data_IF_937813711288
#
_entry.id   IF_937813711288
#
_cell.length_a   1.000
_cell.length_b   1.000
_cell.length_c   1.000
_cell.angle_alpha   90.00
_cell.angle_beta   90.00
_cell.angle_gamma   90.00
#
_symmetry.space_group_name_H-M   'P 1'
#
loop_
_entity.id
_entity.type
_entity.pdbx_description
1 polymer ?
#
# COMPACT_ATOMS: atom_id res chain seq x y z
N UNK A 1 -2.18 24.16 6.28
CA UNK A 1 -1.44 23.00 6.78
C UNK A 1 -1.91 22.56 8.23
N UNK A 2 -2.06 23.60 9.22
CA UNK A 2 -2.66 23.40 10.65
C UNK A 2 -4.16 22.32 10.45
N UNK A 3 -4.51 22.85 9.34
CA UNK A 3 -6.19 21.76 9.69
C UNK A 3 -6.03 20.92 8.88
N UNK A 4 -4.95 20.44 7.73
CA UNK A 4 -4.42 19.26 7.23
C UNK A 4 -4.27 18.38 8.77
N UNK A 5 -3.08 18.98 9.15
CA UNK A 5 -2.33 17.91 10.65
C UNK A 5 -3.44 17.57 11.67
N UNK A 6 -4.91 18.64 11.74
CA UNK A 6 -5.43 18.21 12.54
C UNK A 6 -6.38 17.50 12.00
N UNK A 7 -6.96 17.18 10.60
CA UNK A 7 -7.29 16.10 10.48
C UNK A 7 -6.86 14.65 10.38
N UNK A 8 -5.40 14.99 10.12
CA UNK A 8 -4.85 13.60 10.39
C UNK A 8 -4.80 12.92 11.87
N UNK A 9 -4.67 14.62 13.20
CA UNK A 9 -4.74 13.74 13.96
C UNK A 9 -6.28 13.05 14.52
N UNK A 10 -7.26 13.76 14.16
CA UNK A 10 -8.16 13.01 14.65
C UNK A 10 -8.83 11.41 13.82
N UNK A 11 -8.47 11.22 12.30
CA UNK A 11 -8.35 9.96 11.51
C UNK A 11 -7.47 9.12 12.67
N UNK A 12 -6.41 9.45 13.05
CA UNK A 12 -5.57 8.55 14.06
C UNK A 12 -6.54 8.39 14.77
N UNK A 13 -6.76 9.37 15.79
CA UNK A 13 -7.65 8.99 17.52
C UNK A 13 -8.27 8.36 17.04
N UNK A 14 -9.65 8.52 16.19
CA UNK A 14 -10.45 7.28 15.31
C UNK A 14 -9.98 6.00 15.34
N UNK A 15 -8.96 5.83 14.52
CA UNK A 15 -8.84 4.48 14.37
C UNK A 15 -8.41 3.98 15.57
N UNK A 16 -7.37 4.41 16.28
CA UNK A 16 -6.78 4.25 17.51
C UNK A 16 -8.10 3.31 18.76
N UNK A 17 -9.08 4.26 19.10
CA UNK A 17 -10.04 4.14 19.51
C UNK A 17 -11.08 2.84 19.22
N UNK A 18 -11.25 3.01 17.76
CA UNK A 18 -11.80 2.20 16.69
C UNK A 18 -11.74 0.87 17.22
N UNK A 19 -10.45 0.50 17.26
CA UNK A 19 -9.51 -0.99 17.69
C UNK A 19 -9.38 -1.15 18.84
N UNK A 20 -9.18 -0.03 19.70
CA UNK A 20 -9.56 -0.84 21.13
C UNK A 20 -10.77 -0.91 21.94
N UNK A 21 -11.78 -0.41 21.25
CA UNK A 21 -12.85 -1.06 21.07
C UNK A 21 -13.46 -2.46 20.37
N UNK A 22 -13.24 -2.62 19.36
CA UNK A 22 -13.72 -3.71 18.43
C UNK A 22 -12.26 -5.22 17.68
N UNK A 23 -11.60 -4.65 18.74
CA UNK A 23 -10.31 -5.80 19.03
C UNK A 23 -10.69 -7.29 19.16
N UNK A 24 -10.43 -8.48 18.07
CA UNK A 24 -11.22 -9.44 18.70
C UNK A 24 -9.81 -10.71 18.18
N UNK A 25 -9.22 -10.96 18.76
CA UNK A 25 -8.15 -11.96 18.58
C UNK A 25 -8.68 -13.16 17.30
N UNK A 26 -7.62 -12.83 16.18
CA UNK A 26 -7.69 -13.99 14.56
C UNK A 26 -7.50 -15.13 14.98
N UNK A 27 -6.61 -15.60 15.77
CA UNK A 27 -6.39 -16.61 16.23
C UNK A 27 -6.55 -17.17 17.96
N UNK A 28 -7.60 -17.96 18.42
CA UNK A 28 -7.67 -18.12 19.79
C UNK A 28 -6.75 -19.23 20.29
N UNK A 29 -6.03 -20.02 19.40
CA UNK A 29 -5.11 -21.04 19.98
C UNK A 29 -3.71 -21.11 19.55
N UNK A 30 -2.91 -20.92 19.96
CA UNK A 30 -1.25 -20.51 19.70
C UNK A 30 -0.65 -21.64 20.56
N UNK A 31 -0.27 -23.38 20.62
CA UNK A 31 -0.31 -23.53 21.18
C UNK A 31 1.25 -24.01 22.33
N UNK A 32 2.11 -23.62 21.21
CA UNK A 32 3.64 -23.52 21.28
C UNK A 32 3.97 -22.34 21.93
N UNK A 33 3.64 -21.32 21.31
CA UNK A 33 3.68 -19.86 22.42
C UNK A 33 3.21 -19.54 22.99
N UNK A 34 2.45 -20.20 23.51
CA UNK A 34 1.60 -20.16 25.19
C UNK A 34 1.92 -20.41 25.57
N UNK A 35 2.58 -21.78 25.81
CA UNK A 35 3.21 -22.52 26.52
C UNK A 35 4.70 -22.27 26.62
N UNK A 36 5.80 -21.26 25.65
CA UNK A 36 6.85 -20.53 25.67
C UNK A 36 6.67 -19.45 26.30
N UNK A 37 5.69 -18.26 25.84
CA UNK A 37 5.69 -17.30 25.90
C UNK A 37 4.69 -16.57 27.07
N UNK A 38 3.92 -17.71 27.53
CA UNK A 38 2.91 -17.06 28.21
C UNK A 38 1.29 -16.63 27.49
N UNK A 39 0.44 -16.23 27.99
CA UNK A 39 -1.21 -16.37 27.55
C UNK A 39 -0.72 -14.40 27.53
N UNK A 40 -0.72 -13.67 28.15
CA UNK A 40 -0.57 -12.28 28.46
C UNK A 40 0.24 -11.41 27.25
N UNK A 41 1.70 -12.26 27.15
CA UNK A 41 2.45 -11.69 26.21
C UNK A 41 1.72 -12.25 24.63
N UNK A 42 1.19 -13.37 24.34
CA UNK A 42 0.78 -13.51 22.97
C UNK A 42 -0.72 -12.89 22.91
N UNK A 43 -0.94 -12.31 24.03
CA UNK A 43 -2.62 -11.61 24.07
C UNK A 43 -2.23 -10.08 23.51
N UNK A 44 -0.70 -9.74 23.81
CA UNK A 44 -0.17 -8.44 23.91
C UNK A 44 0.18 -8.27 21.92
N UNK A 45 0.88 -9.43 21.56
CA UNK A 45 1.70 -9.64 20.41
C UNK A 45 0.70 -9.58 19.30
N UNK A 46 -0.67 -10.28 19.92
CA UNK A 46 -1.80 -10.77 18.47
C UNK A 46 -2.09 -8.93 18.41
N UNK A 47 -2.34 -8.23 19.76
CA UNK A 47 -3.16 -7.04 19.69
C UNK A 47 -2.21 -6.33 18.54
N UNK A 48 -0.92 -5.60 18.86
CA UNK A 48 0.06 -5.21 18.18
C UNK A 48 -0.09 -5.48 16.62
N UNK A 49 0.22 -6.76 16.58
CA UNK A 49 0.20 -7.76 14.35
C UNK A 49 -1.08 -7.13 14.16
N UNK A 50 -2.01 -6.91 14.63
CA UNK A 50 -3.54 -6.81 14.11
C UNK A 50 -3.46 -5.33 14.34
N UNK A 51 -2.69 -4.18 14.99
CA UNK A 51 -3.14 -3.05 14.88
C UNK A 51 -1.74 -2.57 13.73
N UNK A 52 -0.98 -3.53 13.25
CA UNK A 52 0.28 -2.88 12.07
C UNK A 52 -0.46 -3.84 10.95
N UNK A 53 -0.67 -4.36 11.13
CA UNK A 53 -2.06 -4.88 9.86
C UNK A 53 -3.45 -3.75 9.50
N UNK A 54 -3.91 -2.95 10.47
CA UNK A 54 -4.80 -2.77 10.31
C UNK A 54 -4.31 -0.73 9.88
N UNK A 55 -3.46 -0.70 10.15
CA UNK A 55 -2.80 0.77 9.52
C UNK A 55 -2.97 1.05 8.26
N UNK A 56 -2.84 -0.17 7.25
CA UNK A 56 -2.96 -0.25 5.75
C UNK A 56 -4.14 1.20 5.71
N UNK A 57 -5.22 0.18 6.03
CA UNK A 57 -6.37 0.83 5.38
C UNK A 57 -7.30 1.68 6.26
N UNK A 58 -7.24 1.50 7.75
CA UNK A 58 -7.54 2.34 8.46
C UNK A 58 -6.65 3.71 8.86
N UNK A 59 -5.84 4.30 8.36
CA UNK A 59 -4.90 5.02 8.67
C UNK A 59 -4.26 5.47 7.44
N UNK A 60 -3.33 4.58 6.78
CA UNK A 60 -2.54 5.08 5.77
C UNK A 60 -2.88 5.28 4.24
N UNK A 61 -3.93 4.79 3.90
CA UNK A 61 -5.04 5.09 2.95
C UNK A 61 -6.05 6.12 3.18
N UNK A 62 -6.28 6.48 4.02
CA UNK A 62 -7.40 7.86 4.00
C UNK A 62 -6.59 8.92 4.56
N UNK A 63 -5.00 8.52 4.81
CA UNK A 63 -4.24 9.66 5.34
C UNK A 63 -3.69 10.02 3.40
N UNK A 64 -3.39 9.32 3.21
CA UNK A 64 -2.85 9.26 1.61
C UNK A 64 -4.47 10.38 0.67
N UNK A 65 -5.17 10.18 0.80
CA UNK A 65 -5.98 10.60 0.17
C UNK A 65 -6.59 12.23 0.98
N UNK A 66 -6.95 12.39 2.01
CA UNK A 66 -6.45 13.72 2.70
C UNK A 66 -5.03 14.52 2.05
N UNK A 67 -4.26 13.85 1.66
CA UNK A 67 -3.23 14.79 1.19
C UNK A 67 -3.33 15.19 -0.24
N UNK A 68 -3.53 14.56 -0.86
CA UNK A 68 -3.71 14.27 -2.29
C UNK A 68 -4.67 14.91 -2.31
N UNK A 69 -5.77 15.48 -1.88
CA UNK A 69 -6.88 16.31 -2.30
C UNK A 69 -6.72 17.68 -2.67
N UNK A 70 -5.33 18.26 -2.32
CA UNK A 70 -5.45 19.55 -2.91
C UNK A 70 -4.14 19.75 -4.21
N UNK A 71 -4.11 18.21 -4.12
CA UNK A 71 -3.23 18.21 -5.35
C UNK A 71 -3.57 17.30 -6.74
N UNK A 72 -4.81 16.89 -6.59
CA UNK A 72 -5.10 16.22 -7.45
C UNK A 72 -6.77 16.18 -8.30
N UNK A 73 -7.21 16.02 -9.25
CA UNK A 73 -7.99 16.09 -9.77
C UNK A 73 -9.49 15.01 -9.11
N UNK A 74 -8.84 14.22 -8.92
CA UNK A 74 -10.23 12.44 -8.68
C UNK A 74 -9.05 11.62 -7.90
N UNK A 75 -9.54 11.78 -6.73
CA UNK A 75 -9.26 10.84 -5.62
C UNK A 75 -9.98 9.17 -5.28
N UNK A 76 -9.67 8.20 -4.91
CA UNK A 76 -10.70 7.35 -4.91
C UNK A 76 -9.38 6.04 -4.12
N UNK A 77 -10.01 5.96 -3.16
CA UNK A 77 -9.59 4.44 -2.23
C UNK A 77 -10.45 3.24 -2.49
N UNK A 78 -9.62 1.88 -2.59
CA UNK A 78 -10.21 0.94 -2.50
C UNK A 78 -10.73 0.62 -4.27
N UNK A 79 -10.15 1.13 -5.04
CA UNK A 79 -11.27 1.66 -6.45
C UNK A 79 -10.98 0.27 -7.23
N UNK A 80 -12.42 -0.12 -7.64
CA UNK A 80 -12.87 -1.37 -8.68
C UNK A 80 -11.86 -1.14 -10.21
N UNK A 81 -11.12 -2.21 -10.51
CA UNK A 81 -10.35 -1.98 -11.96
C UNK A 81 -11.49 -3.08 -12.91
N UNK A 82 -11.76 -2.74 -14.08
CA UNK A 82 -12.83 -3.20 -14.72
C UNK A 82 -11.75 -4.55 -15.01
N UNK A 83 -13.18 -5.41 -15.10
CA UNK A 83 -12.68 -7.08 -15.03
C UNK A 83 -12.44 -7.38 -16.39
N UNK A 84 -12.07 -6.94 -17.33
CA UNK A 84 -11.63 -6.94 -18.60
C UNK A 84 -10.86 -6.53 -19.37
N UNK A 85 -9.90 -7.42 -20.18
CA UNK A 85 -8.68 -7.81 -20.79
C UNK A 85 -8.65 -7.97 -21.83
N UNK A 86 -7.87 -7.50 -23.13
CA UNK A 86 -8.19 -8.39 -24.23
C UNK A 86 -6.78 -9.76 -24.11
N UNK A 87 -6.76 -10.64 -24.51
CA UNK A 87 -6.14 -12.33 -24.74
C UNK A 87 -5.06 -11.72 -25.25
N UNK A 88 -4.43 -11.30 -26.24
CA UNK A 88 -3.55 -10.31 -26.75
C UNK A 88 -2.72 -9.17 -25.63
N UNK A 89 -2.97 -8.46 -24.67
CA UNK A 89 -2.63 -8.44 -23.82
C UNK A 89 -2.11 -8.93 -22.62
N UNK A 90 -3.08 -10.10 -21.80
CA UNK A 90 -2.76 -11.24 -20.93
C UNK A 90 -1.30 -11.58 -21.43
N UNK A 91 -1.08 -11.91 -23.08
CA UNK A 91 0.26 -13.02 -23.37
C UNK A 91 1.33 -11.38 -23.49
N UNK A 92 1.09 -10.34 -23.37
CA UNK A 92 2.19 -9.46 -23.46
C UNK A 92 2.79 -9.10 -22.10
N UNK A 93 1.70 -9.49 -21.47
CA UNK A 93 1.91 -9.54 -19.58
C UNK A 93 3.04 -10.50 -19.15
N UNK A 94 2.42 -11.89 -20.04
CA UNK A 94 3.21 -13.29 -19.22
C UNK A 94 4.90 -13.38 -19.70
N UNK A 95 4.81 -12.65 -20.87
CA UNK A 95 5.48 -12.26 -21.82
C UNK A 95 6.87 -11.59 -21.00
N UNK A 96 6.69 -10.11 -20.57
CA UNK A 96 6.79 -9.52 -19.74
C UNK A 96 7.40 -10.27 -18.67
N UNK A 97 6.62 -10.83 -18.01
CA UNK A 97 6.91 -11.62 -16.53
C UNK A 97 7.81 -12.76 -16.63
N UNK A 98 7.97 -13.38 -18.11
CA UNK A 98 8.41 -14.49 -18.65
C UNK A 98 10.13 -13.69 -18.60
N UNK A 99 10.30 -13.00 -19.22
CA UNK A 99 11.32 -12.38 -19.43
C UNK A 99 11.97 -11.49 -18.29
N UNK A 100 11.70 -10.98 -17.30
CA UNK A 100 12.30 -10.66 -16.10
C UNK A 100 12.46 -11.53 -14.95
N UNK A 101 11.09 -12.36 -14.94
CA UNK A 101 11.79 -14.39 -14.03
C UNK A 101 13.07 -14.94 -14.64
N UNK A 102 13.23 -15.00 -16.21
CA UNK A 102 14.21 -15.27 -16.67
C UNK A 102 15.68 -14.96 -16.82
N UNK A 103 15.23 -13.47 -15.96
CA UNK A 103 16.41 -12.14 -15.98
C UNK A 103 17.19 -11.83 -17.90
N UNK A 104 16.55 -11.90 -18.86
CA UNK A 104 16.51 -11.58 -19.72
C UNK A 104 16.36 -10.52 -20.30
N UNK A 105 15.59 -9.42 -19.39
CA UNK A 105 15.12 -8.10 -19.51
C UNK A 105 15.63 -7.30 -17.94
N UNK A 106 16.03 -5.93 -18.15
CA UNK A 106 15.77 -5.30 -16.97
C UNK A 106 14.06 -4.67 -17.32
N UNK A 107 13.49 -4.66 -15.96
CA UNK A 107 12.01 -3.65 -15.78
C UNK A 107 12.51 -2.38 -16.15
N UNK A 108 11.51 -2.02 -17.59
CA UNK A 108 11.26 -0.50 -17.89
C UNK A 108 9.51 -0.62 -17.90
N UNK A 109 9.34 0.36 -16.98
CA UNK A 109 8.09 0.56 -17.11
C UNK A 109 7.27 1.21 -18.29
N UNK A 110 7.98 2.47 -18.65
CA UNK A 110 7.29 2.96 -20.01
C UNK A 110 7.14 2.20 -21.27
N UNK A 111 8.01 1.49 -21.76
CA UNK A 111 8.17 0.11 -22.54
C UNK A 111 7.01 -1.12 -21.97
N UNK A 112 6.96 -1.39 -21.40
CA UNK A 112 5.85 -2.57 -20.84
C UNK A 112 4.64 -1.50 -21.04
N UNK A 113 4.18 -1.12 -20.53
CA UNK A 113 2.92 -0.12 -20.19
C UNK A 113 2.53 0.04 -21.92
N UNK A 114 3.39 0.94 -22.62
CA UNK A 114 2.93 0.71 -24.03
C UNK A 114 3.01 -0.33 -25.28
N UNK A 115 3.80 -1.74 -24.53
CA UNK A 115 3.39 -3.03 -24.81
C UNK A 115 2.10 -3.53 -25.03
N UNK A 116 1.59 -3.11 -23.79
CA UNK A 116 0.56 -3.38 -23.19
C UNK A 116 -0.79 -2.99 -24.01
N UNK A 117 -0.77 -1.44 -23.86
CA UNK A 117 -1.60 -0.43 -24.44
C UNK A 117 -1.82 -0.99 -26.08
N UNK A 118 -0.27 -1.15 -26.59
CA UNK A 118 -0.41 -1.65 -28.09
C UNK A 118 -1.21 -2.61 -28.44
N UNK A 119 -1.75 -3.54 -27.35
CA UNK A 119 -1.97 -5.07 -27.64
C UNK A 119 -3.61 -5.36 -26.98
N UNK A 120 -4.64 -3.95 -27.18
CA UNK A 120 -5.90 -3.71 -26.46
C UNK A 120 -6.80 -4.11 -27.57
N UNK A 121 -6.56 -4.43 -29.17
CA UNK A 121 -7.46 -4.91 -29.62
C UNK A 121 -7.63 -6.56 -30.06
N UNK A 122 -8.86 -7.42 -30.24
CA UNK A 122 -8.87 -8.85 -29.98
C UNK A 122 -9.52 -9.00 -29.19
N UNK A 123 -9.69 -10.34 -28.96
CA UNK A 123 -10.84 -10.94 -28.17
C UNK A 123 -10.64 -10.98 -26.89
N UNK A 124 -11.83 -10.46 -26.44
CA UNK A 124 -12.03 -10.19 -24.90
C UNK A 124 -11.98 -11.28 -24.17
N UNK A 125 -11.18 -11.14 -22.71
CA UNK A 125 -11.08 -12.08 -21.46
C UNK A 125 -11.43 -11.43 -20.24
N UNK A 126 -12.14 -11.98 -19.55
CA UNK A 126 -12.25 -11.80 -17.78
C UNK A 126 -11.29 -12.02 -16.98
N UNK A 127 -11.29 -11.79 -16.14
CA UNK A 127 -10.15 -11.86 -15.40
C UNK A 127 -10.59 -10.80 -13.60
N UNK A 128 -10.22 -11.14 -13.08
CA UNK A 128 -10.38 -10.59 -11.36
C UNK A 128 -8.74 -9.76 -10.87
N UNK A 129 -9.02 -8.34 -11.40
CA UNK A 129 -8.01 -7.52 -10.50
C UNK A 129 -8.11 -7.60 -9.20
N UNK A 130 -6.59 -6.88 -8.63
CA UNK A 130 -6.99 -6.78 -7.13
C UNK A 130 -7.44 -4.90 -7.08
N UNK A 131 -8.07 -4.77 -6.08
CA UNK A 131 -8.36 -3.40 -6.03
C UNK A 131 -7.06 -2.65 -5.94
N UNK A 132 -7.55 -1.30 -6.41
CA UNK A 132 -6.27 -0.32 -6.46
C UNK A 132 -6.77 -0.03 -4.91
N UNK A 133 -5.65 0.43 -4.18
CA UNK A 133 -5.81 1.44 -2.26
C UNK A 133 -6.06 2.33 -2.76
N UNK A 134 -5.02 3.38 -3.65
CA UNK A 134 -5.57 4.43 -3.91
C UNK A 134 -4.88 4.66 -5.52
N UNK A 135 -6.27 5.29 -5.88
CA UNK A 135 -6.40 6.07 -7.25
C UNK A 135 -5.94 7.16 -7.61
N UNK A 136 -5.06 8.24 -8.05
CA UNK A 136 -5.46 9.43 -8.53
C UNK A 136 -5.14 9.93 -9.63
N UNK A 137 -6.01 11.03 -10.02
CA UNK A 137 -5.50 11.26 -11.35
C UNK A 137 -5.76 13.11 -11.10
N UNK A 138 -4.69 13.38 -12.31
CA UNK A 138 -4.44 14.94 -12.69
C UNK A 138 -4.28 14.78 -14.10
N UNK A 139 -5.30 15.70 -14.52
CA UNK A 139 -5.56 16.16 -15.41
C UNK A 139 -5.61 14.78 -16.73
N UNK A 140 -4.72 14.31 -17.21
CA UNK A 140 -4.29 13.10 -18.19
C UNK A 140 -3.98 11.79 -17.66
N UNK A 141 -3.22 12.42 -16.81
CA UNK A 141 -2.13 11.43 -15.21
C UNK A 141 -3.25 10.75 -14.49
N UNK A 142 -2.76 9.00 -14.72
CA UNK A 142 -3.64 7.96 -13.45
C UNK A 142 -2.46 7.68 -12.69
N UNK A 143 -2.74 7.67 -11.45
CA UNK A 143 -1.87 6.49 -10.58
C UNK A 143 -2.69 5.86 -10.34
N UNK A 144 -2.07 4.49 -10.28
CA UNK A 144 -3.00 3.20 -9.95
C UNK A 144 -1.88 2.73 -8.47
N UNK A 145 -2.37 2.99 -7.26
CA UNK A 145 -1.22 2.61 -6.67
C UNK A 145 -1.49 1.63 -5.54
N UNK A 146 -0.45 0.64 -5.34
CA UNK A 146 -0.53 -0.43 -4.51
C UNK A 146 -0.09 -0.09 -3.14
N UNK A 147 -0.31 0.09 -2.04
CA UNK A 147 0.09 0.20 -0.42
C UNK A 147 0.51 -0.98 0.28
N UNK A 148 1.93 -0.95 0.20
CA UNK A 148 2.11 -2.06 1.30
C UNK A 148 3.09 -1.27 2.50
N UNK A 149 3.09 -2.61 3.24
CA UNK A 149 3.49 -2.56 4.43
C UNK A 149 5.79 -2.41 4.61
N UNK A 150 6.31 -2.20 5.36
CA UNK A 150 7.50 -2.15 5.24
C UNK A 150 8.47 -2.80 4.47
N UNK A 151 8.02 -4.75 4.65
CA UNK A 151 8.47 -5.81 4.50
C UNK A 151 7.68 -7.11 3.55
N UNK A 152 7.44 -6.46 2.24
CA UNK A 152 7.15 -7.49 1.34
C UNK A 152 8.24 -8.29 1.47
N UNK A 153 7.40 -9.85 1.32
CA UNK A 153 8.44 -10.91 1.35
C UNK A 153 8.74 -11.07 -0.40
N UNK A 154 10.45 -11.88 -0.55
CA UNK A 154 10.79 -11.86 -1.69
C UNK A 154 10.23 -12.15 -3.15
N UNK A 155 9.17 -13.36 -2.63
CA UNK A 155 8.77 -14.36 -3.48
C UNK A 155 7.15 -13.20 -3.60
N UNK A 156 7.20 -11.81 -2.80
CA UNK A 156 5.75 -11.63 -3.39
C UNK A 156 5.92 -10.21 -4.68
N UNK A 157 7.19 -10.21 -4.90
CA UNK A 157 7.24 -8.87 -6.19
C UNK A 157 6.79 -9.30 -7.41
N UNK A 158 6.67 -11.25 -8.03
CA UNK A 158 6.06 -11.56 -9.11
C UNK A 158 4.50 -10.71 -9.40
N UNK A 159 4.00 -11.39 -8.12
CA UNK A 159 2.59 -10.71 -7.97
C UNK A 159 2.49 -9.68 -7.86
N UNK A 160 3.13 -8.42 -7.68
CA UNK A 160 3.12 -7.26 -7.31
C UNK A 160 3.21 -6.58 -8.82
N UNK A 161 4.42 -7.06 -9.64
CA UNK A 161 4.49 -6.89 -10.64
C UNK A 161 3.45 -7.54 -12.19
N UNK A 162 2.93 -8.22 -11.67
CA UNK A 162 1.98 -8.82 -12.47
C UNK A 162 0.37 -8.28 -12.18
N UNK A 163 0.07 -7.63 -10.97
CA UNK A 163 -0.55 -6.88 -10.21
C UNK A 163 -0.55 -5.77 -10.93
N UNK A 164 0.75 -4.99 -11.08
CA UNK A 164 0.81 -3.56 -11.99
C UNK A 164 0.29 -3.48 -13.08
N UNK A 165 0.75 -4.72 -13.84
CA UNK A 165 0.54 -4.81 -15.41
C UNK A 165 -0.80 -5.23 -15.63
N UNK A 166 -1.17 -6.22 -15.10
CA UNK A 166 -2.88 -6.60 -15.42
C UNK A 166 -3.81 -4.86 -14.75
N UNK A 167 -3.52 -4.30 -13.79
CA UNK A 167 -4.16 -2.68 -13.94
C UNK A 167 -3.75 -1.98 -14.92
N UNK A 168 -2.87 -2.07 -15.65
CA UNK A 168 -2.23 -1.09 -16.72
C UNK A 168 -3.39 -2.02 -17.96
N UNK A 169 -3.16 -2.90 -18.11
CA UNK A 169 -4.14 -3.95 -19.31
C UNK A 169 -5.53 -3.81 -19.47
N UNK A 170 -6.40 -3.87 -18.53
CA UNK A 170 -7.83 -3.10 -17.76
C UNK A 170 -7.88 -2.20 -17.83
N UNK A 171 -7.18 -1.40 -16.94
CA UNK A 171 -7.60 0.10 -17.13
C UNK A 171 -7.61 0.78 -18.66
N UNK A 172 -6.69 0.48 -19.49
CA UNK A 172 -6.41 1.22 -20.32
C UNK A 172 -7.06 0.83 -21.52
N UNK A 173 -7.75 -0.12 -21.94
CA UNK A 173 -8.58 -1.02 -22.56
C UNK A 173 -10.23 0.28 -21.98
N UNK A 174 -10.42 0.71 -21.13
CA UNK A 174 -11.61 1.83 -21.11
C UNK A 174 -11.33 2.89 -21.33
N UNK A 175 -9.38 3.32 -20.81
CA UNK A 175 -9.23 4.76 -20.79
C UNK A 175 -7.83 4.38 -21.84
N UNK A 176 -8.32 4.82 -23.45
CA UNK A 176 -7.36 4.98 -24.02
C UNK A 176 -6.39 6.15 -24.03
N UNK A 177 -6.89 7.15 -23.52
CA UNK A 177 -5.70 8.20 -23.65
C UNK A 177 -5.37 9.02 -22.36
N UNK A 178 -5.31 8.28 -21.34
CA UNK A 178 -5.21 7.85 -20.13
C UNK A 178 -3.59 7.99 -20.33
N UNK A 179 -2.69 8.89 -19.39
CA UNK A 179 -1.22 8.21 -19.07
C UNK A 179 -1.11 7.67 -17.70
N UNK A 180 -1.11 6.13 -17.55
CA UNK A 180 -1.08 5.02 -16.83
C UNK A 180 0.07 5.21 -16.05
N UNK A 181 0.24 5.35 -15.16
CA UNK A 181 1.48 5.01 -14.06
C UNK A 181 0.72 3.71 -12.92
N UNK A 182 1.30 3.19 -12.89
CA UNK A 182 1.13 2.68 -11.36
C UNK A 182 2.34 1.93 -10.65
N UNK A 183 2.19 2.00 -9.35
CA UNK A 183 3.39 2.16 -8.46
C UNK A 183 2.92 1.09 -7.08
N UNK A 184 4.27 0.51 -6.64
CA UNK A 184 3.67 0.35 -5.07
C UNK A 184 4.44 1.34 -4.16
N UNK A 185 3.63 2.11 -3.52
CA UNK A 185 4.11 2.76 -2.11
C UNK A 185 4.75 2.06 -0.56
N UNK A 186 5.45 2.58 -0.43
CA UNK A 186 5.40 2.21 1.20
C UNK A 186 5.71 2.86 1.95
N UNK A 187 4.56 3.27 3.20
CA UNK A 187 4.76 4.12 3.61
C UNK A 187 5.83 4.69 4.81
N UNK A 188 6.44 3.51 4.67
CA UNK A 188 7.82 4.28 5.69
C UNK A 188 8.65 3.33 5.69
N UNK A 189 9.96 3.98 5.93
CA UNK A 189 11.23 3.27 5.26
C UNK A 189 11.86 2.39 6.85
N UNK A 190 11.82 1.14 7.11
CA UNK A 190 11.88 0.46 8.10
C UNK A 190 13.50 0.08 8.44
N UNK A 191 14.78 1.04 7.74
CA UNK A 191 15.94 1.08 7.75
C UNK A 191 16.34 2.32 8.17
N UNK A 192 15.32 2.91 8.30
CA UNK A 192 15.99 4.46 8.64
C UNK A 192 16.92 5.05 9.91
N UNK A 193 18.17 5.72 9.61
CA UNK A 193 18.10 6.87 8.73
C UNK A 193 19.02 6.10 6.93
N UNK A 194 19.49 4.75 7.11
CA UNK A 194 19.76 4.19 6.03
C UNK A 194 19.03 4.12 4.81
N UNK A 195 19.27 4.69 3.75
CA UNK A 195 18.25 4.60 2.74
C UNK A 195 17.62 2.53 2.68
N UNK A 196 16.40 2.86 2.03
CA UNK A 196 15.70 1.61 1.63
C UNK A 196 16.28 0.49 0.99
N UNK A 197 16.21 -0.35 1.14
CA UNK A 197 17.09 -1.51 0.83
C UNK A 197 16.31 -2.13 -0.68
N UNK A 198 16.46 -1.51 -1.76
CA UNK A 198 15.49 -1.70 -2.88
C UNK A 198 16.25 -3.02 -3.50
N UNK A 199 17.49 -3.51 -3.16
CA UNK A 199 18.15 -4.66 -3.61
C UNK A 199 16.74 -6.11 -3.70
N UNK A 200 16.08 -6.17 -2.97
CA UNK A 200 14.63 -7.42 -2.76
C UNK A 200 14.36 -7.23 -3.85
N UNK A 201 13.82 -5.84 -4.53
CA UNK A 201 13.16 -5.95 -5.30
C UNK A 201 13.41 -5.16 -6.81
N UNK A 202 14.89 -5.81 -7.00
CA UNK A 202 15.84 -5.42 -7.53
C UNK A 202 15.76 -6.57 -8.83
N UNK A 203 15.07 -6.46 -10.30
CA UNK A 203 14.88 -7.13 -11.22
C UNK A 203 13.47 -7.64 -11.83
N UNK A 204 12.22 -7.03 -10.73
CA UNK A 204 11.11 -7.43 -10.95
C UNK A 204 10.18 -5.72 -11.50
N UNK A 205 10.80 -5.01 -10.46
CA UNK A 205 10.41 -3.55 -10.99
C UNK A 205 11.43 -2.77 -11.19
N UNK A 206 10.93 -1.55 -11.53
CA UNK A 206 11.22 -0.68 -12.17
C UNK A 206 11.88 0.35 -10.72
N UNK A 207 12.33 0.36 -10.32
CA UNK A 207 12.57 1.18 -8.84
C UNK A 207 12.46 2.48 -9.23
N UNK A 208 12.34 3.39 -9.89
CA UNK A 208 12.44 4.82 -10.16
C UNK A 208 10.90 4.51 -10.65
N UNK A 209 9.99 4.25 -11.29
CA UNK A 209 9.31 4.63 -11.75
C UNK A 209 7.72 4.03 -11.27
N UNK A 210 8.20 2.45 -10.40
CA UNK A 210 7.11 1.85 -9.91
C UNK A 210 7.55 1.71 -8.47
N UNK A 211 8.41 2.69 -7.89
CA UNK A 211 8.28 2.50 -5.85
C UNK A 211 8.16 4.03 -5.76
N UNK A 212 7.61 4.02 -4.81
CA UNK A 212 7.84 5.35 -3.77
C UNK A 212 7.91 5.07 -1.92
N UNK A 213 9.10 5.27 -1.74
CA UNK A 213 9.06 5.07 0.23
C UNK A 213 9.08 6.47 0.46
N UNK A 214 8.39 6.38 1.88
CA UNK A 214 8.29 7.26 3.07
C UNK A 214 8.26 8.47 2.46
N UNK A 215 9.14 9.27 2.70
CA UNK A 215 9.17 10.48 2.13
C UNK A 215 8.69 10.57 0.92
N UNK A 216 9.36 9.96 -0.51
CA UNK A 216 9.04 10.25 -2.00
C UNK A 216 7.74 9.72 -1.94
N UNK A 217 7.10 8.67 -0.95
CA UNK A 217 5.21 8.48 -1.10
C UNK A 217 4.65 9.96 -0.82
N UNK A 218 4.75 10.28 0.43
CA UNK A 218 3.91 11.21 1.22
C UNK A 218 3.82 12.90 0.68
N UNK A 219 5.54 12.83 -0.02
CA UNK A 219 5.81 14.22 -0.20
C UNK A 219 5.30 14.43 -1.99
N UNK A 220 5.21 13.17 -2.52
CA UNK A 220 4.28 13.29 -3.75
C UNK A 220 2.71 13.15 -3.70
N UNK A 221 2.03 12.66 -2.72
CA UNK A 221 0.56 13.32 -2.16
C UNK A 221 0.70 14.50 -1.91
N UNK A 222 1.44 14.68 -1.07
CA UNK A 222 0.84 16.18 -0.19
C UNK A 222 1.80 17.52 -0.91
N UNK A 223 3.31 17.31 -1.58
CA UNK A 223 4.25 18.29 -1.62
C UNK A 223 5.13 17.69 -0.36
N UNK A 224 6.29 18.90 -0.61
CA UNK A 224 7.52 18.86 0.07
C UNK A 224 6.69 19.21 1.84
N UNK A 225 7.45 18.32 2.83
CA UNK A 225 7.05 18.09 4.28
C UNK A 225 6.20 17.48 4.92
N UNK A 226 5.55 16.67 3.66
CA UNK A 226 4.07 16.11 3.89
C UNK A 226 4.52 15.02 5.03
N UNK A 227 5.76 14.29 4.90
CA UNK A 227 5.76 13.24 5.42
C UNK A 227 6.52 13.85 7.31
N UNK A 228 7.06 14.35 7.28
CA UNK A 228 7.35 15.20 8.39
C UNK A 228 6.22 15.67 9.12
N UNK A 229 5.25 16.18 8.61
CA UNK A 229 3.86 16.71 8.90
C UNK A 229 2.82 15.21 9.61
N UNK A 230 3.14 14.09 8.70
CA UNK A 230 2.25 13.03 9.45
C UNK A 230 3.36 12.46 10.30
N UNK A 231 4.63 12.51 10.29
CA UNK A 231 5.20 12.00 11.68
C UNK A 231 5.15 12.56 12.90
N UNK A 232 4.66 13.95 12.46
CA UNK A 232 4.65 15.04 13.68
C UNK A 232 3.25 14.82 14.49
N UNK A 233 2.35 14.40 13.65
CA UNK A 233 0.99 13.73 13.82
C UNK A 233 1.23 12.71 14.58
N UNK A 234 1.22 11.66 13.76
CA UNK A 234 1.70 10.33 14.95
C UNK A 234 2.21 10.61 16.39
N UNK A 235 3.32 11.47 16.64
CA UNK A 235 3.92 11.36 17.98
C UNK A 235 3.08 12.26 18.76
N UNK A 236 2.47 13.11 18.29
CA UNK A 236 1.82 14.17 18.97
C UNK A 236 -0.03 13.04 19.52
N UNK A 237 -0.43 12.57 18.68
CA UNK A 237 -1.06 11.71 18.85
C UNK A 237 -0.84 10.55 20.25
N UNK A 238 0.44 10.08 19.87
CA UNK A 238 0.99 9.00 20.99
C UNK A 238 1.42 9.76 22.20
N UNK A 239 1.66 11.17 22.25
CA UNK A 239 1.30 11.58 23.44
C UNK A 239 0.42 11.77 23.91
N UNK A 240 -0.81 12.29 23.73
CA UNK A 240 -1.82 12.73 23.96
C UNK A 240 -2.86 11.63 24.30
N UNK A 241 -2.80 10.70 23.96
CA UNK A 241 -3.45 9.43 23.51
C UNK A 241 -2.58 8.04 24.98
N UNK A 242 -1.21 8.43 25.72
CA UNK A 242 -0.61 7.82 26.53
C UNK A 242 -1.05 6.96 27.41
N UNK A 243 -1.85 7.92 28.28
CA UNK A 243 -2.37 7.41 28.79
C UNK A 243 -3.86 6.16 28.58
N UNK A 244 -4.31 6.17 27.78
CA UNK A 244 -5.62 5.70 27.12
C UNK A 244 -5.16 3.97 26.71
N UNK A 245 -3.89 4.51 25.97
CA UNK A 245 -2.92 3.11 25.43
C UNK A 245 -2.43 2.10 26.71
N UNK A 246 -1.73 3.05 27.34
CA UNK A 246 -1.47 2.19 29.16
C UNK A 246 -2.25 1.69 29.28
N UNK A 247 -3.36 2.25 29.99
CA UNK A 247 -4.71 1.44 30.52
C UNK A 247 -5.28 0.29 30.01
N UNK A 248 -4.98 0.44 28.42
CA UNK A 248 -5.39 -0.76 27.69
C UNK A 248 -4.34 -1.76 27.20
N UNK A 249 -3.71 -1.54 27.62
CA UNK A 249 -2.51 -2.78 27.69
C UNK A 249 -2.15 -3.36 29.01
N UNK A 250 -2.86 -2.72 30.11
CA UNK A 250 -2.83 -3.32 31.16
C UNK A 250 -3.79 -4.55 31.58
N UNK A 251 -4.85 -4.56 30.51
CA UNK A 251 -5.83 -5.28 30.34
C UNK A 251 -5.16 -7.20 30.04
N UNK A 252 -3.89 -7.07 28.85
CA UNK A 252 -3.28 -8.11 28.91
C UNK A 252 -2.51 -8.67 30.16
N UNK A 253 -2.44 -8.09 31.05
CA UNK A 253 -1.93 -8.35 32.50
C UNK A 253 -2.31 -9.21 32.64
N UNK A 254 -3.46 -8.63 33.27
CA UNK A 254 -4.44 -9.19 34.38
C UNK A 254 -5.43 -10.80 33.69
N UNK A 255 -4.58 -11.16 32.72
CA UNK A 255 -4.98 -12.95 32.21
C UNK A 255 -4.10 -13.95 33.11
N UNK A 256 -4.27 -14.19 34.38
CA UNK A 256 -3.92 -15.19 35.10
C UNK A 256 -5.25 -16.39 34.85
#
# INVERSE_FOLDING_TARGET
>A
MQNLKSNIKNRLFQALRNKFENYKPETSSMPFHTRLLGKDRMALYSFIQSLNTNFGTSIFEPVAEELASSHFDSIKRQMEVPNTITKEAQRVIQDIMDSLEGGNSKPNKTMEIARILNSQSGELSKVKPTKVDLFLQKNDNVYLIDIKTAKPNKGGFKEFKRTLLTWVGCFGLNNPNAKINSLIAIPYNPYMPKPYERWTMAGMLDLESELKVAEEFWDFLGGAGSYELILSAFEEVGQEMREEIDEYFERFNRNE
#
